data_IF_711753555935
#
_entry.id   IF_711753555935
#
_cell.length_a   1.000
_cell.length_b   1.000
_cell.length_c   1.000
_cell.angle_alpha   90.00
_cell.angle_beta   90.00
_cell.angle_gamma   90.00
#
_symmetry.space_group_name_H-M   'P 1'
#
loop_
_entity.id
_entity.type
_entity.pdbx_description
1 polymer ?
#
# COMPACT_ATOMS: atom_id res chain seq x y z
N UNK A 1 22.43 -2.27 39.38
CA UNK A 1 21.91 -1.26 38.84
C UNK A 1 20.95 -2.04 37.86
N UNK A 2 19.42 -2.13 37.71
CA UNK A 2 18.54 -2.45 37.03
C UNK A 2 18.50 -1.92 35.67
N UNK A 3 18.12 -2.70 34.78
CA UNK A 3 17.81 -2.79 33.29
C UNK A 3 16.37 -2.18 33.36
N UNK A 4 15.65 -1.09 32.87
CA UNK A 4 14.37 -0.39 32.92
C UNK A 4 13.71 -1.62 31.72
N UNK A 5 12.62 -2.02 32.07
CA UNK A 5 11.92 -2.55 31.43
C UNK A 5 11.10 -1.72 30.29
N UNK A 6 11.34 -1.63 28.80
CA UNK A 6 10.36 -1.06 27.94
C UNK A 6 9.04 -1.80 27.90
N UNK A 7 8.16 -0.74 28.35
CA UNK A 7 6.70 -0.57 27.81
C UNK A 7 6.43 -1.11 26.55
N UNK A 8 5.99 -2.13 26.31
CA UNK A 8 5.60 -2.40 25.12
C UNK A 8 3.99 -0.91 24.46
N UNK A 9 4.50 -0.53 23.90
CA UNK A 9 3.45 0.49 22.94
C UNK A 9 1.97 -0.21 22.77
N UNK A 10 1.47 0.31 23.31
CA UNK A 10 -0.14 0.26 23.38
C UNK A 10 -0.75 0.55 21.39
N UNK A 11 -0.54 -0.98 21.13
CA UNK A 11 -1.52 -0.59 19.56
C UNK A 11 -2.48 -0.10 19.84
N UNK A 12 -3.27 1.06 19.21
CA UNK A 12 -4.07 2.17 19.34
C UNK A 12 -5.12 1.49 18.83
N UNK A 13 -5.83 0.48 19.15
CA UNK A 13 -7.22 0.15 18.63
C UNK A 13 -8.19 0.78 17.88
N UNK A 14 -8.68 0.66 16.68
CA UNK A 14 -9.53 1.81 16.49
C UNK A 14 -11.06 2.28 17.72
N UNK A 15 -11.20 3.53 17.38
CA UNK A 15 -11.91 4.06 18.76
C UNK A 15 -13.77 2.96 18.70
N UNK A 16 -13.54 1.90 20.43
CA UNK A 16 -14.95 1.48 20.62
C UNK A 16 -16.07 2.04 19.77
N UNK A 17 -16.62 2.91 19.52
CA UNK A 17 -17.71 3.55 19.28
C UNK A 17 -17.60 3.07 17.27
N UNK A 18 -16.13 2.94 17.10
CA UNK A 18 -16.35 2.23 15.40
C UNK A 18 -16.89 0.65 15.44
N UNK A 19 -16.24 -0.12 16.37
CA UNK A 19 -16.82 -1.52 16.90
C UNK A 19 -17.87 -1.44 17.41
N UNK A 20 -18.53 -0.57 18.16
CA UNK A 20 -19.49 -0.84 18.81
C UNK A 20 -20.89 -0.89 17.81
N UNK A 21 -20.65 -0.18 16.72
CA UNK A 21 -21.74 0.40 15.66
C UNK A 21 -22.06 -1.38 15.31
N UNK A 22 -20.67 -1.59 15.08
CA UNK A 22 -20.78 -2.99 13.63
C UNK A 22 -21.17 -4.25 13.91
N UNK A 23 -21.62 -4.04 15.43
CA UNK A 23 -22.38 -5.72 16.24
C UNK A 23 -23.70 -6.03 16.43
N UNK A 24 -24.37 -4.75 15.89
CA UNK A 24 -25.77 -4.73 16.06
C UNK A 24 -26.72 -4.74 14.66
N UNK A 25 -25.86 -4.95 13.43
CA UNK A 25 -26.37 -4.69 11.97
C UNK A 25 -26.58 -6.48 11.11
N UNK A 26 -27.83 -6.80 11.23
CA UNK A 26 -27.78 -8.08 10.63
C UNK A 26 -28.85 -7.55 9.41
N UNK A 27 -28.72 -5.88 9.47
CA UNK A 27 -30.16 -5.27 8.24
C UNK A 27 -28.92 -4.03 7.68
N UNK A 28 -27.85 -3.95 7.74
CA UNK A 28 -26.93 -2.80 7.73
C UNK A 28 -26.76 -2.38 6.16
N UNK A 29 -27.48 -1.74 6.00
CA UNK A 29 -26.86 -0.70 4.11
C UNK A 29 -25.14 -0.82 4.18
N UNK A 30 -25.02 -1.35 3.21
CA UNK A 30 -23.84 -2.11 2.35
C UNK A 30 -22.97 -0.55 2.61
N UNK A 31 -21.64 -0.48 2.69
CA UNK A 31 -21.09 0.62 2.32
C UNK A 31 -20.12 0.57 0.74
N UNK A 32 -20.28 1.64 0.39
CA UNK A 32 -20.04 1.65 -0.78
C UNK A 32 -19.32 2.95 -1.37
N UNK A 33 -18.08 2.75 -2.27
CA UNK A 33 -17.25 3.39 -2.37
C UNK A 33 -17.36 4.45 -3.81
N UNK A 34 -17.97 5.27 -3.67
CA UNK A 34 -18.19 6.20 -4.95
C UNK A 34 -17.20 6.35 -5.85
N UNK A 35 -15.71 6.50 -4.95
CA UNK A 35 -14.35 6.88 -6.04
C UNK A 35 -14.18 5.20 -6.63
N UNK A 36 -14.30 4.52 -6.11
CA UNK A 36 -13.38 3.09 -6.81
C UNK A 36 -14.29 1.74 -6.79
N UNK A 37 -15.91 2.30 -6.73
CA UNK A 37 -16.94 1.45 -6.58
C UNK A 37 -16.87 0.09 -5.86
N UNK A 38 -15.70 0.05 -5.13
CA UNK A 38 -15.70 -1.03 -4.06
C UNK A 38 -16.71 -1.30 -2.89
N UNK A 39 -17.22 -1.92 -2.04
CA UNK A 39 -18.29 -2.42 -1.57
C UNK A 39 -17.51 -3.37 -0.41
N UNK A 40 -17.67 -2.69 1.12
CA UNK A 40 -17.48 -3.28 2.23
C UNK A 40 -18.40 -4.21 2.39
N UNK A 41 -18.00 -5.20 2.53
CA UNK A 41 -19.00 -6.65 2.43
C UNK A 41 -18.27 -7.77 3.60
N UNK A 42 -18.88 -8.26 4.40
CA UNK A 42 -18.60 -9.51 5.44
C UNK A 42 -16.94 -8.99 6.01
N UNK A 43 -17.04 -7.52 6.43
CA UNK A 43 -15.91 -6.97 7.05
C UNK A 43 -14.63 -6.86 6.87
N UNK A 44 -14.74 -6.79 5.18
CA UNK A 44 -13.50 -6.18 4.11
C UNK A 44 -14.38 -5.59 2.95
N UNK A 45 -13.27 -4.90 2.52
CA UNK A 45 -13.48 -4.02 1.29
C UNK A 45 -13.28 -4.90 0.24
N UNK A 46 -14.31 -5.27 -0.58
CA UNK A 46 -13.72 -6.08 -2.51
C UNK A 46 -14.35 -5.41 -3.09
N UNK A 47 -13.58 -5.76 -4.63
CA UNK A 47 -14.46 -5.18 -6.01
C UNK A 47 -15.87 -5.35 -6.29
N UNK A 48 -16.78 -5.09 -6.37
CA UNK A 48 -17.95 -5.01 -6.58
C UNK A 48 -18.54 -6.30 -7.34
N UNK A 49 -18.02 -6.18 -8.39
CA UNK A 49 -17.83 -7.52 -9.20
C UNK A 49 -17.57 -9.06 -8.46
N UNK A 50 -16.85 -8.93 -6.96
CA UNK A 50 -16.57 -10.44 -6.32
C UNK A 50 -17.38 -10.45 -5.56
N UNK A 51 -18.49 -9.29 -5.09
CA UNK A 51 -19.59 -10.24 -4.17
C UNK A 51 -21.31 -10.14 -4.81
N UNK A 52 -21.68 -11.37 -4.23
CA UNK A 52 -23.02 -11.44 -4.77
C UNK A 52 -23.51 -10.63 -3.65
N UNK A 53 -24.88 -9.42 -4.37
CA UNK A 53 -25.53 -9.08 -3.94
C UNK A 53 -26.76 -8.65 -4.46
N UNK A 54 -28.03 -8.78 -3.58
CA UNK A 54 -29.14 -8.73 -3.75
C UNK A 54 -29.20 -7.00 -4.37
N UNK A 55 -30.51 -7.05 -5.65
CA UNK A 55 -30.96 -5.92 -5.71
C UNK A 55 -31.40 -4.94 -4.98
N UNK A 56 -32.25 -5.76 -3.95
CA UNK A 56 -32.49 -4.82 -2.43
C UNK A 56 -31.17 -4.34 -1.54
N UNK A 57 -30.26 -4.87 -1.67
CA UNK A 57 -28.89 -4.62 -1.13
C UNK A 57 -28.63 -3.78 -1.71
N UNK A 58 -28.48 -3.38 -3.33
CA UNK A 58 -27.91 -2.80 -4.12
C UNK A 58 -28.39 -1.26 -4.13
N UNK A 59 -29.82 -1.36 -3.76
CA UNK A 59 -30.83 -0.18 -3.55
C UNK A 59 -30.16 0.65 -2.14
N UNK A 60 -29.90 -0.09 -1.39
CA UNK A 60 -29.40 0.18 0.13
C UNK A 60 -28.10 0.15 0.28
N UNK A 61 -27.29 0.76 -0.80
CA UNK A 61 -25.97 0.97 -0.67
C UNK A 61 -25.18 2.32 0.45
N UNK A 62 -24.95 2.66 1.22
CA UNK A 62 -24.23 3.92 1.96
C UNK A 62 -23.25 4.30 0.85
N UNK A 63 -23.37 5.28 0.73
CA UNK A 63 -21.90 5.99 -0.32
C UNK A 63 -21.07 6.71 1.10
N UNK A 64 -19.60 5.72 0.21
CA UNK A 64 -18.50 6.51 1.53
C UNK A 64 -17.32 6.85 0.54
N UNK A 65 -16.09 7.42 1.34
CA UNK A 65 -15.28 6.74 0.60
C UNK A 65 -14.18 5.53 1.37
N UNK A 66 -13.65 4.95 0.80
CA UNK A 66 -13.19 3.62 1.27
C UNK A 66 -11.69 3.96 1.77
N UNK A 67 -10.48 3.03 2.58
CA UNK A 67 -9.66 3.71 3.29
C UNK A 67 -8.55 4.18 2.50
N UNK A 68 -8.63 3.61 1.15
CA UNK A 68 -7.12 3.25 0.47
C UNK A 68 -8.20 5.25 -0.53
N UNK A 69 -8.74 4.90 -0.59
CA UNK A 69 -9.61 6.33 -1.59
C UNK A 69 -9.35 7.83 -0.46
N UNK A 70 -9.52 7.59 0.68
CA UNK A 70 -9.44 8.37 1.95
C UNK A 70 -7.65 9.12 1.75
N UNK A 71 -7.19 7.79 1.77
CA UNK A 71 -5.26 8.07 2.09
C UNK A 71 -5.26 8.77 0.60
N UNK A 72 -5.84 8.49 -0.63
CA UNK A 72 -5.65 9.13 -1.75
C UNK A 72 -5.87 10.75 -1.96
N UNK A 73 -6.83 10.73 -1.06
CA UNK A 73 -7.44 12.29 -1.27
C UNK A 73 -6.45 13.37 -0.33
N UNK A 74 -5.97 12.74 1.06
CA UNK A 74 -5.37 13.43 2.13
C UNK A 74 -4.16 13.09 1.98
N UNK A 75 -3.49 12.23 0.82
CA UNK A 75 -1.81 12.05 0.72
C UNK A 75 -1.06 11.78 1.97
N UNK A 76 -2.26 10.87 2.98
CA UNK A 76 -1.20 9.94 3.71
C UNK A 76 -1.50 8.98 3.64
N UNK A 77 -0.40 8.18 3.26
CA UNK A 77 0.09 6.96 2.84
C UNK A 77 0.54 5.78 3.17
N UNK A 78 0.29 4.69 3.28
CA UNK A 78 1.10 4.04 4.25
C UNK A 78 2.33 3.03 4.34
N UNK A 79 2.83 2.72 2.67
CA UNK A 79 3.89 2.66 2.58
C UNK A 79 4.74 4.21 1.27
N UNK A 80 5.63 3.61 1.49
CA UNK A 80 6.93 4.53 0.78
C UNK A 80 7.92 3.95 0.66
N UNK A 81 8.54 4.15 -0.65
CA UNK A 81 9.67 3.83 -1.49
C UNK A 81 10.58 4.71 -1.73
N UNK A 82 11.59 5.16 -1.52
CA UNK A 82 12.21 6.12 -1.78
C UNK A 82 13.79 5.37 -2.69
N UNK A 83 13.98 5.34 -3.58
CA UNK A 83 14.82 5.60 -4.90
C UNK A 83 15.94 5.99 -4.93
N UNK A 84 17.12 5.97 -4.34
CA UNK A 84 18.07 6.92 -4.77
C UNK A 84 19.28 6.35 -6.05
N UNK A 85 19.24 7.10 -6.99
CA UNK A 85 20.16 6.62 -8.15
C UNK A 85 21.44 7.27 -7.81
N UNK A 86 22.76 6.90 -7.10
CA UNK A 86 23.72 7.18 -7.07
C UNK A 86 25.02 7.09 -8.73
N UNK A 87 24.57 6.14 -9.01
CA UNK A 87 25.26 5.59 -10.71
C UNK A 87 23.94 5.77 -11.59
N UNK A 88 24.01 5.90 -12.88
CA UNK A 88 23.51 6.24 -13.92
C UNK A 88 22.83 4.95 -14.23
N UNK A 89 21.78 4.35 -14.49
CA UNK A 89 20.66 3.06 -14.58
C UNK A 89 20.72 3.75 -16.08
N UNK A 90 20.98 2.65 -17.00
CA UNK A 90 20.32 2.95 -18.37
C UNK A 90 18.48 2.95 -18.27
N UNK A 91 18.11 3.62 -18.96
CA UNK A 91 16.55 4.03 -19.00
C UNK A 91 15.77 2.95 -19.49
N UNK A 92 16.34 1.70 -20.45
CA UNK A 92 15.61 0.65 -19.73
C UNK A 92 15.21 -0.21 -18.82
N UNK A 93 16.83 -0.34 -17.62
CA UNK A 93 16.34 -0.45 -16.34
C UNK A 93 15.45 0.34 -15.97
N UNK A 94 15.19 1.57 -15.79
CA UNK A 94 14.48 2.66 -15.17
C UNK A 94 12.86 2.20 -16.01
N UNK A 95 12.63 2.01 -16.98
CA UNK A 95 11.41 1.37 -17.39
C UNK A 95 10.63 0.20 -17.34
N UNK A 96 11.78 -0.47 -17.18
CA UNK A 96 11.68 -2.36 -16.84
C UNK A 96 11.27 -2.16 -14.91
N UNK A 97 11.95 -1.40 -14.18
CA UNK A 97 11.48 -1.61 -12.93
C UNK A 97 10.27 -0.68 -12.97
N UNK A 98 9.90 0.50 -13.86
CA UNK A 98 8.25 1.09 -13.66
C UNK A 98 7.28 -0.09 -13.94
N UNK A 99 8.04 -0.78 -15.18
CA UNK A 99 6.79 -1.88 -15.57
C UNK A 99 6.39 -2.84 -14.44
N UNK A 100 7.74 -2.95 -13.71
CA UNK A 100 7.50 -4.36 -12.66
C UNK A 100 6.96 -3.66 -11.51
N UNK A 101 7.01 -2.19 -10.90
CA UNK A 101 6.35 -1.69 -10.12
C UNK A 101 4.40 -1.94 -10.55
N UNK A 102 4.41 -1.19 -11.46
CA UNK A 102 2.97 -0.72 -12.29
C UNK A 102 1.96 -2.40 -12.09
N UNK A 103 2.75 -3.07 -12.57
CA UNK A 103 2.53 -4.69 -12.93
C UNK A 103 1.90 -5.29 -11.60
N UNK A 104 2.40 -4.98 -10.28
CA UNK A 104 2.69 -6.06 -9.23
C UNK A 104 1.62 -5.11 -8.63
N UNK A 105 1.36 -3.50 -8.67
CA UNK A 105 0.35 -2.93 -8.23
C UNK A 105 -0.68 -3.21 -8.51
N UNK A 106 -1.48 -3.38 -9.98
CA UNK A 106 -2.29 -3.65 -10.69
C UNK A 106 -3.04 -5.12 -10.55
N UNK A 107 -1.85 -6.02 -10.18
CA UNK A 107 -2.33 -7.68 -9.68
C UNK A 107 -2.89 -7.20 -8.13
N UNK A 108 -2.16 -6.75 -7.32
CA UNK A 108 -2.88 -6.74 -6.40
C UNK A 108 -4.23 -6.28 -6.12
N UNK A 109 -4.31 -4.78 -7.11
CA UNK A 109 -5.47 -3.92 -7.09
C UNK A 109 -6.67 -5.03 -7.05
N UNK A 110 -6.27 -6.06 -7.80
CA UNK A 110 -7.34 -6.67 -8.49
C UNK A 110 -7.83 -7.80 -7.57
N UNK A 111 -6.96 -8.20 -6.92
CA UNK A 111 -7.08 -9.23 -5.56
C UNK A 111 -7.38 -8.06 -4.06
N UNK A 112 -7.10 -6.97 -3.89
CA UNK A 112 -7.77 -5.96 -2.61
C UNK A 112 -7.63 -4.55 -3.25
N UNK A 113 -9.03 -4.12 -2.85
CA UNK A 113 -9.27 -2.72 -3.93
C UNK A 113 -8.46 -1.91 -2.87
N UNK A 114 -8.13 -2.29 -1.38
CA UNK A 114 -7.45 -1.19 -0.42
C UNK A 114 -5.83 -1.21 -1.17
N UNK A 115 -5.08 -2.26 -1.90
CA UNK A 115 -3.74 -2.02 -1.79
C UNK A 115 -3.44 -2.07 -3.24
N UNK A 116 -3.25 -0.41 -3.23
CA UNK A 116 -2.86 0.15 -4.53
C UNK A 116 -1.64 1.03 -4.64
N UNK A 117 -0.54 1.08 -5.54
CA UNK A 117 -0.22 2.60 -6.15
C UNK A 117 -1.18 4.16 -5.80
N UNK A 118 -0.41 4.65 -4.87
CA UNK A 118 -0.91 5.71 -4.71
C UNK A 118 -0.66 7.24 -5.67
N UNK A 119 0.69 7.75 -5.56
CA UNK A 119 1.55 8.70 -6.11
C UNK A 119 3.19 8.03 -6.59
N UNK A 120 3.14 8.54 -7.57
CA UNK A 120 4.93 8.34 -8.32
C UNK A 120 5.47 9.54 -8.70
N UNK A 121 6.16 10.06 -7.45
CA UNK A 121 7.31 11.13 -7.98
C UNK A 121 8.82 10.79 -8.56
N UNK A 122 8.79 11.28 -9.91
CA UNK A 122 10.10 11.12 -10.29
C UNK A 122 11.16 11.95 -10.49
N UNK A 123 12.20 12.30 -10.20
CA UNK A 123 13.22 12.80 -10.74
C UNK A 123 14.49 12.26 -11.26
N UNK A 124 15.51 12.83 -11.76
CA UNK A 124 17.09 12.78 -12.09
C UNK A 124 17.60 11.30 -11.56
N UNK A 125 17.83 11.73 -10.28
CA UNK A 125 18.39 10.74 -9.14
C UNK A 125 17.88 10.15 -8.01
N UNK A 126 16.44 10.43 -8.31
CA UNK A 126 15.34 10.22 -6.94
C UNK A 126 13.83 9.69 -7.51
N UNK A 127 13.72 8.46 -7.01
CA UNK A 127 12.11 8.30 -6.96
C UNK A 127 11.81 8.13 -5.98
N UNK A 128 10.15 8.51 -5.66
CA UNK A 128 9.40 8.70 -4.46
C UNK A 128 8.03 8.08 -4.67
N UNK A 129 8.09 6.84 -4.48
CA UNK A 129 6.80 5.98 -4.46
C UNK A 129 5.79 5.71 -3.22
N UNK A 130 4.54 5.83 -3.22
CA UNK A 130 3.62 5.92 -2.09
C UNK A 130 2.63 4.94 -2.26
N UNK A 131 1.87 3.59 -1.24
CA UNK A 131 1.56 2.94 -1.37
C UNK A 131 0.58 3.14 -0.22
N UNK A 132 -0.59 2.86 -0.64
CA UNK A 132 -2.04 2.18 0.10
C UNK A 132 -1.69 1.59 1.32
N UNK A 133 -0.63 0.38 0.93
CA UNK A 133 -0.49 -0.56 1.86
C UNK A 133 0.70 -0.82 2.16
N UNK A 134 1.69 -0.83 3.20
CA UNK A 134 2.85 -1.00 3.65
C UNK A 134 3.25 -2.66 2.77
N UNK A 135 2.54 -3.18 3.23
CA UNK A 135 3.05 -4.47 2.80
C UNK A 135 3.17 -4.81 1.22
N UNK A 136 2.39 -4.14 0.14
CA UNK A 136 2.62 -4.03 -1.07
C UNK A 136 4.13 -3.45 -1.26
N UNK A 137 4.02 -2.30 -0.25
CA UNK A 137 5.46 -1.46 -1.04
C UNK A 137 7.08 -2.19 -0.47
N UNK A 138 6.85 -3.35 0.66
CA UNK A 138 7.78 -4.19 1.11
C UNK A 138 7.69 -5.35 -0.06
N UNK A 139 6.99 -5.86 -0.53
CA UNK A 139 7.06 -7.01 -1.71
C UNK A 139 7.81 -6.00 -2.70
N UNK A 140 6.98 -5.43 -3.26
CA UNK A 140 7.70 -4.23 -4.72
C UNK A 140 9.35 -4.21 -4.34
N UNK A 141 9.52 -3.60 -3.30
CA UNK A 141 11.01 -3.38 -3.45
C UNK A 141 11.91 -4.70 -2.97
N UNK A 142 11.46 -5.66 -2.24
CA UNK A 142 11.97 -7.02 -2.72
C UNK A 142 12.17 -7.69 -4.09
N UNK A 143 11.07 -7.72 -4.79
CA UNK A 143 11.19 -8.04 -6.05
C UNK A 143 11.84 -7.32 -7.01
N UNK A 144 11.90 -5.94 -7.02
CA UNK A 144 12.97 -5.19 -7.64
C UNK A 144 14.37 -5.59 -7.47
N UNK A 145 14.64 -5.95 -5.81
CA UNK A 145 15.66 -6.32 -5.40
C UNK A 145 16.43 -7.94 -6.41
N UNK A 146 15.41 -8.54 -6.51
CA UNK A 146 15.69 -10.30 -6.67
C UNK A 146 15.89 -10.03 -7.71
N UNK A 147 14.88 -9.20 -8.62
CA UNK A 147 14.82 -9.47 -10.22
C UNK A 147 16.10 -8.42 -11.05
N UNK A 148 16.66 -7.41 -9.81
CA UNK A 148 17.35 -6.74 -10.91
C UNK A 148 18.69 -6.48 -10.59
N UNK A 149 19.36 -7.05 -9.35
CA UNK A 149 19.87 -7.23 -8.89
C UNK A 149 21.17 -7.91 -9.53
N UNK A 150 20.65 -9.29 -10.33
CA UNK A 150 21.96 -9.85 -10.96
C UNK A 150 21.89 -9.11 -12.05
N UNK A 151 21.24 -8.12 -13.27
CA UNK A 151 21.07 -7.90 -14.08
C UNK A 151 22.37 -5.85 -13.83
N UNK A 152 22.37 -5.60 -12.62
CA UNK A 152 23.31 -4.67 -12.31
C UNK A 152 24.40 -4.90 -11.48
N UNK A 153 24.83 -6.71 -10.98
CA UNK A 153 25.71 -7.00 -10.84
C UNK A 153 26.78 -7.07 -12.19
N UNK A 154 26.29 -7.35 -13.09
CA UNK A 154 27.43 -7.46 -13.97
C UNK A 154 28.15 -6.42 -14.45
N UNK A 155 27.73 -5.09 -13.94
CA UNK A 155 27.86 -4.30 -14.01
C UNK A 155 28.90 -3.24 -12.61
N UNK A 156 29.08 -4.28 -11.98
CA UNK A 156 30.09 -4.32 -10.77
C UNK A 156 29.15 -2.79 -9.82
N UNK A 157 27.54 -3.16 -9.77
CA UNK A 157 26.73 -2.03 -9.17
C UNK A 157 25.79 -3.22 -8.14
N UNK A 158 25.40 -2.51 -6.81
CA UNK A 158 25.01 -3.33 -5.98
C UNK A 158 23.53 -2.19 -5.46
N UNK A 159 22.20 -3.06 -4.91
CA UNK A 159 21.50 -2.24 -4.25
C UNK A 159 20.92 -2.77 -3.05
N UNK A 160 21.11 -1.33 -2.25
CA UNK A 160 21.12 -1.59 -0.87
C UNK A 160 19.36 -1.26 -0.46
N UNK A 161 18.95 -2.08 0.35
CA UNK A 161 17.68 -1.68 1.05
C UNK A 161 17.66 -1.62 2.77
N UNK A 162 17.34 -0.73 2.79
CA UNK A 162 17.09 0.05 4.38
C UNK A 162 15.53 0.15 4.83
N UNK A 163 15.27 -0.90 5.64
CA UNK A 163 13.93 -0.50 6.14
C UNK A 163 13.69 1.03 7.13
N UNK A 164 12.69 1.59 7.31
CA UNK A 164 12.79 2.57 8.44
C UNK A 164 11.09 2.25 9.02
N UNK A 165 11.23 1.30 10.30
CA UNK A 165 9.36 2.00 10.81
C UNK A 165 9.39 2.77 11.21
N UNK A 166 8.83 4.07 11.03
CA UNK A 166 8.26 5.62 11.78
C UNK A 166 7.28 5.09 12.89
N UNK A 167 7.43 6.35 13.80
CA UNK A 167 6.59 5.54 14.89
C UNK A 167 4.93 5.48 15.16
N UNK A 168 4.32 5.46 13.58
CA UNK A 168 3.15 4.87 12.93
C UNK A 168 3.20 3.85 11.89
N UNK A 169 1.77 3.30 11.47
CA UNK A 169 2.01 2.71 9.98
C UNK A 169 2.38 2.82 8.81
N UNK A 170 3.47 3.86 8.50
CA UNK A 170 4.47 4.11 7.62
C UNK A 170 5.38 3.17 7.61
N UNK A 171 5.45 2.40 6.54
CA UNK A 171 6.91 2.21 6.29
C UNK A 171 7.68 2.66 5.01
N UNK A 172 8.70 3.28 5.43
CA UNK A 172 9.54 4.08 4.57
C UNK A 172 10.71 3.00 3.92
N UNK A 173 10.73 2.56 2.93
CA UNK A 173 12.07 1.84 2.26
C UNK A 173 13.01 2.44 1.46
N UNK A 174 14.12 2.94 1.95
CA UNK A 174 14.79 3.49 0.84
C UNK A 174 16.08 2.08 0.17
N UNK A 175 15.50 2.32 -0.81
CA UNK A 175 16.48 1.38 -2.09
C UNK A 175 18.01 2.74 -2.72
N UNK A 176 18.81 1.97 -2.49
CA UNK A 176 20.04 2.97 -3.09
C UNK A 176 20.84 2.03 -4.47
N UNK A 177 21.08 2.39 -4.91
CA UNK A 177 21.51 2.03 -6.29
C UNK A 177 23.17 2.56 -6.37
N UNK A 178 23.93 1.86 -6.15
CA UNK A 178 25.51 2.38 -6.30
C UNK A 178 26.55 1.36 -7.48
#
# INVERSE_FOLDING_TARGET
>A
MNPKKLTKGKIISPPKSFKAKMKNQEHKSLLFCEKCQSVFYQKSWRHLNQVDISDAQKQNLKKTNCPACLMEKTKNYEGEIVMNFFVPLNDQIKQEIKNLIINISNKEYERNPLSRLGEFQESENQWKIFFTDNQLAKRIAQKIKKTFLESIFSQNQNIEIKFAEEKRPKTRITMTFK
#
